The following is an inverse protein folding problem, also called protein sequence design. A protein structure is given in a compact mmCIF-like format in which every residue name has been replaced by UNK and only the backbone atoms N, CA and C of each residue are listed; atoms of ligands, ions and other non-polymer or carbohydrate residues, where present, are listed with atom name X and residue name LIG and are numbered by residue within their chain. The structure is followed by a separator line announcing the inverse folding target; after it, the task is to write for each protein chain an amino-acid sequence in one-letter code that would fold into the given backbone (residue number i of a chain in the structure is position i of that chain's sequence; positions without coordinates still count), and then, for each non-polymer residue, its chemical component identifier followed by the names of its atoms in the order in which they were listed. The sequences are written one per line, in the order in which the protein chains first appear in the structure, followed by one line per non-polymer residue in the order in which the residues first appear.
data_IF_180873479067
#
_entry.id   IF_180873479067
#
_cell.length_a   1.000
_cell.length_b   1.000
_cell.length_c   1.000
_cell.angle_alpha   90.00
_cell.angle_beta   90.00
_cell.angle_gamma   90.00
#
_symmetry.space_group_name_H-M   'P 1'
#
loop_
_entity.id
_entity.type
_entity.pdbx_description
1 polymer ?
#
# COMPACT_ATOMS: atom_id res chain seq x y z
N UNK A 1 57.10 -5.48 15.13
CA UNK A 1 55.43 -6.54 15.84
C UNK A 1 54.17 -5.55 15.58
N UNK A 2 53.84 -5.46 13.99
CA UNK A 2 52.40 -4.50 13.44
C UNK A 2 51.44 -5.10 14.18
N UNK A 3 50.62 -4.69 15.01
CA UNK A 3 49.13 -5.55 15.18
C UNK A 3 48.31 -5.13 13.87
N UNK A 4 48.42 -5.17 13.05
CA UNK A 4 46.95 -4.70 12.17
C UNK A 4 45.37 -4.74 12.92
N UNK A 5 44.94 -3.97 13.19
CA UNK A 5 43.67 -4.15 13.88
C UNK A 5 42.71 -3.94 12.68
N UNK A 6 42.46 -5.25 12.21
CA UNK A 6 41.15 -5.75 11.37
C UNK A 6 39.98 -5.38 12.11
N UNK A 7 39.39 -4.14 12.02
CA UNK A 7 38.36 -3.76 12.55
C UNK A 7 37.11 -4.13 11.12
N UNK A 8 36.64 -5.51 11.35
CA UNK A 8 35.67 -5.96 10.21
C UNK A 8 34.26 -5.20 10.54
N UNK A 9 33.92 -3.97 9.85
CA UNK A 9 33.04 -3.73 9.59
C UNK A 9 31.85 -4.39 9.64
N UNK A 10 31.34 -4.78 10.49
CA UNK A 10 29.71 -5.50 9.91
C UNK A 10 29.01 -4.82 9.37
N UNK A 11 28.80 -5.12 8.19
CA UNK A 11 27.82 -4.37 6.83
C UNK A 11 26.61 -5.50 7.14
N UNK A 12 25.88 -4.83 8.12
CA UNK A 12 24.23 -5.00 7.83
C UNK A 12 23.57 -4.63 7.06
N UNK A 13 23.60 -5.50 5.90
CA UNK A 13 22.28 -5.52 4.97
C UNK A 13 21.47 -4.88 5.33
N UNK A 14 21.05 -3.81 4.83
CA UNK A 14 19.79 -3.63 5.18
C UNK A 14 18.83 -4.72 4.83
N UNK A 15 17.71 -4.95 5.38
CA UNK A 15 16.37 -6.09 4.77
C UNK A 15 15.97 -5.59 3.86
N UNK A 16 16.13 -6.23 2.82
CA UNK A 16 15.55 -5.82 1.10
C UNK A 16 14.12 -5.82 1.77
N UNK A 17 13.66 -4.76 0.85
CA UNK A 17 11.96 -4.71 1.04
C UNK A 17 11.48 -5.35 -0.22
N UNK A 18 11.06 -6.56 0.69
CA UNK A 18 10.59 -7.74 -0.31
C UNK A 18 9.01 -6.67 -1.31
N UNK A 19 8.65 -7.72 -2.43
CA UNK A 19 7.72 -7.60 -3.36
C UNK A 19 6.20 -7.36 -2.38
N UNK A 20 6.17 -8.00 -1.44
CA UNK A 20 4.92 -8.07 -0.85
C UNK A 20 4.42 -6.65 0.11
N UNK A 21 5.69 -6.24 0.31
CA UNK A 21 5.63 -4.67 1.72
C UNK A 21 5.31 -3.45 0.65
N UNK A 22 5.70 -3.73 -1.01
CA UNK A 22 4.97 -2.77 -1.92
C UNK A 22 3.45 -2.85 -1.97
N UNK A 23 2.97 -3.94 -2.12
CA UNK A 23 1.64 -3.80 -2.31
C UNK A 23 1.16 -3.75 -0.84
N UNK A 24 1.17 -4.22 0.26
CA UNK A 24 0.94 -3.54 1.25
C UNK A 24 1.08 -2.22 2.16
N UNK A 25 2.02 -1.76 1.05
CA UNK A 25 2.81 -0.25 1.18
C UNK A 25 1.61 0.58 0.33
N UNK A 26 1.54 0.15 -1.06
CA UNK A 26 0.33 0.65 -1.96
C UNK A 26 -1.04 0.80 -0.89
N UNK A 27 -1.72 -0.39 -0.62
CA UNK A 27 -2.74 -0.59 0.25
C UNK A 27 -3.01 0.52 1.54
N UNK A 28 -2.04 0.17 1.70
CA UNK A 28 -2.30 1.46 3.56
C UNK A 28 -1.79 2.58 3.16
N UNK A 29 -0.86 3.29 2.06
CA UNK A 29 -1.25 4.81 1.16
C UNK A 29 -2.71 4.80 1.03
N UNK A 30 -3.48 3.92 0.06
CA UNK A 30 -4.62 4.18 0.04
C UNK A 30 -5.91 4.46 1.16
N UNK A 31 -5.67 3.51 2.01
CA UNK A 31 -6.42 3.04 3.26
C UNK A 31 -6.18 4.50 4.02
N UNK A 32 -5.10 4.98 4.04
CA UNK A 32 -5.20 6.63 4.77
C UNK A 32 -5.70 7.32 4.08
N UNK A 33 -5.90 6.89 2.63
CA UNK A 33 -6.08 8.49 1.49
C UNK A 33 -7.80 8.47 1.89
N UNK A 34 -8.44 7.43 1.35
CA UNK A 34 -10.24 7.04 1.60
C UNK A 34 -10.47 7.67 3.13
N UNK A 35 -9.37 7.00 4.22
CA UNK A 35 -9.50 7.88 5.43
C UNK A 35 -9.65 9.36 5.83
N UNK A 36 -9.21 9.85 4.85
CA UNK A 36 -8.76 11.62 4.92
C UNK A 36 -9.87 12.45 3.94
N UNK A 37 -10.52 11.32 2.94
CA UNK A 37 -11.64 12.38 2.75
C UNK A 37 -12.51 12.83 3.14
N UNK A 38 -13.53 13.47 2.46
CA UNK A 38 -15.18 13.80 2.96
C UNK A 38 -16.07 13.03 2.57
N UNK A 39 -16.56 11.98 4.10
CA UNK A 39 -17.40 11.19 3.48
C UNK A 39 -18.30 12.10 2.84
N UNK A 40 -18.92 13.28 2.80
CA UNK A 40 -19.95 13.68 2.58
C UNK A 40 -19.95 14.24 0.74
N UNK A 41 -18.71 14.19 0.35
CA UNK A 41 -17.88 14.94 -0.53
C UNK A 41 -18.28 14.04 -1.59
N UNK A 42 -18.40 14.87 -2.88
CA UNK A 42 -18.50 14.10 -3.96
C UNK A 42 -17.71 12.93 -4.72
N UNK A 43 -16.21 12.93 -4.56
CA UNK A 43 -15.61 11.96 -4.39
C UNK A 43 -15.41 10.35 -3.07
N UNK A 44 -15.99 10.79 -2.45
CA UNK A 44 -16.04 9.58 -1.17
C UNK A 44 -17.51 8.77 -1.83
N UNK A 45 -18.42 9.72 -2.61
CA UNK A 45 -20.02 9.28 -2.68
C UNK A 45 -19.73 8.05 -4.40
N UNK A 46 -18.70 9.18 -5.23
CA UNK A 46 -18.36 8.48 -6.66
C UNK A 46 -17.69 6.46 -6.13
N UNK A 47 -16.31 6.99 -5.00
CA UNK A 47 -15.97 5.67 -4.70
C UNK A 47 -16.64 4.57 -4.27
N UNK A 48 -18.03 4.94 -3.50
CA UNK A 48 -18.85 3.82 -2.99
C UNK A 48 -19.80 3.21 -3.86
N UNK A 49 -20.31 4.47 -5.11
CA UNK A 49 -21.37 3.57 -6.20
C UNK A 49 -20.59 3.36 -7.46
N UNK A 50 -19.44 2.99 -7.24
CA UNK A 50 -18.33 2.56 -8.32
C UNK A 50 -18.33 0.64 -7.38
N UNK A 51 -17.92 0.75 -6.71
CA UNK A 51 -17.70 -0.82 -5.89
C UNK A 51 -18.85 -1.06 -5.23
N UNK A 52 -20.06 -1.16 -5.76
CA UNK A 52 -21.23 -1.73 -4.96
C UNK A 52 -21.57 -2.49 -4.38
N UNK A 53 -20.25 -3.76 -5.36
CA UNK A 53 -19.99 -5.01 -4.21
C UNK A 53 -19.07 -4.94 -2.81
N UNK A 54 -18.41 -4.13 -2.26
CA UNK A 54 -17.60 -3.66 -1.39
C UNK A 54 -18.64 -3.01 -0.40
N UNK A 55 -18.79 -3.66 0.91
CA UNK A 55 -19.74 -3.25 1.61
C UNK A 55 -19.20 -2.10 2.23
N UNK A 56 -20.00 -0.79 2.79
CA UNK A 56 -19.60 0.57 3.12
C UNK A 56 -18.74 0.34 4.18
N UNK A 57 -18.73 -0.79 5.50
CA UNK A 57 -17.95 -0.52 6.43
C UNK A 57 -16.38 -0.85 5.85
N UNK A 58 -16.11 -1.59 4.75
CA UNK A 58 -14.89 -1.88 3.67
C UNK A 58 -14.45 -0.16 3.96
N UNK A 59 -15.51 -0.08 2.81
CA UNK A 59 -15.05 1.49 2.16
C UNK A 59 -14.85 2.42 2.98
N UNK A 60 -15.80 2.73 4.09
CA UNK A 60 -15.29 3.42 5.10
C UNK A 60 -14.02 3.50 5.79
N UNK A 61 -13.50 2.24 5.44
CA UNK A 61 -12.14 1.57 6.20
C UNK A 61 -11.17 2.07 5.40
N UNK A 62 -11.75 2.30 3.99
CA UNK A 62 -10.04 2.15 2.79
C UNK A 62 -9.81 0.82 2.76
N UNK A 63 -10.58 0.03 2.81
CA UNK A 63 -10.19 -1.39 2.35
C UNK A 63 -10.47 -1.60 0.96
N UNK A 64 -9.17 -1.86 0.03
CA UNK A 64 -9.73 -2.03 -1.30
C UNK A 64 -8.37 -3.09 -1.49
N UNK A 65 -8.76 -3.63 -2.77
CA UNK A 65 -8.00 -4.60 -2.96
C UNK A 65 -6.48 -3.52 -4.70
N UNK A 66 -5.99 -4.59 -4.89
CA UNK A 66 -4.79 -3.88 -6.24
C UNK A 66 -5.54 -3.79 -7.36
N UNK A 67 -6.99 -4.25 -7.74
CA UNK A 67 -7.70 -4.13 -9.69
C UNK A 67 -8.31 -2.80 -9.36
N UNK A 68 -8.67 -2.44 -7.92
CA UNK A 68 -9.53 -1.74 -7.30
C UNK A 68 -9.20 -0.62 -7.54
N UNK A 69 -7.64 -0.61 -6.83
CA UNK A 69 -6.61 0.82 -7.00
C UNK A 69 -6.13 1.45 -8.01
N UNK A 70 -5.92 0.30 -9.18
CA UNK A 70 -5.70 0.38 -10.28
C UNK A 70 -6.55 0.98 -11.25
N UNK A 71 -7.67 0.60 -11.30
CA UNK A 71 -9.28 0.85 -11.86
C UNK A 71 -9.30 2.55 -11.39
N UNK A 72 -9.33 2.99 -10.40
CA UNK A 72 -9.56 4.08 -9.69
C UNK A 72 -8.20 5.17 -10.01
N UNK A 73 -7.01 4.70 -10.33
CA UNK A 73 -5.84 5.83 -10.68
C UNK A 73 -6.15 5.56 -11.94
N UNK A 74 -6.51 5.28 -13.10
CA UNK A 74 -6.94 5.07 -14.45
C UNK A 74 -8.18 5.98 -14.63
N UNK A 75 -9.28 6.22 -13.76
CA UNK A 75 -10.24 7.14 -14.17
C UNK A 75 -10.52 8.56 -13.82
N UNK A 76 -10.58 9.06 -14.76
CA UNK A 76 -10.54 10.63 -14.73
C UNK A 76 -11.45 11.23 -14.21
N UNK A 77 -12.78 10.28 -14.12
CA UNK A 77 -13.81 10.84 -13.44
C UNK A 77 -14.06 11.26 -11.83
N UNK A 78 -13.36 10.06 -11.29
CA UNK A 78 -12.94 10.59 -10.36
C UNK A 78 -11.89 11.56 -9.88
N UNK A 79 -10.52 11.47 -10.54
CA UNK A 79 -9.97 12.59 -10.32
C UNK A 79 -10.95 14.55 -10.37
N UNK A 80 -12.12 14.20 -11.01
CA UNK A 80 -12.55 15.48 -11.22
C UNK A 80 -13.59 15.64 -10.18
N UNK A 81 -13.91 14.37 -9.56
CA UNK A 81 -14.82 14.89 -8.13
C UNK A 81 -14.66 14.76 -6.47
N UNK A 82 -13.00 14.62 -6.82
CA UNK A 82 -12.41 15.33 -5.87
C UNK A 82 -12.37 16.40 -5.57
N UNK A 83 -12.34 17.00 -4.06
CA UNK A 83 -12.17 18.48 -3.72
C UNK A 83 -11.07 19.03 -4.21
N UNK A 84 -10.05 19.90 -4.37
CA UNK A 84 -9.13 20.80 -4.40
C UNK A 84 -7.64 19.74 -3.28
N UNK A 85 -8.06 19.63 -2.27
CA UNK A 85 -7.18 18.87 -1.14
C UNK A 85 -6.61 17.50 -1.24
N UNK A 86 -8.24 16.91 -1.64
CA UNK A 86 -8.09 15.33 -2.14
C UNK A 86 -7.22 15.46 -3.40
N UNK A 87 -7.49 16.01 -4.43
CA UNK A 87 -7.51 16.04 -5.35
C UNK A 87 -5.68 15.60 -5.70
N UNK A 88 -4.93 17.01 -4.83
CA UNK A 88 -3.71 16.88 -4.66
C UNK A 88 -2.49 16.11 -3.97
N UNK A 89 -3.69 15.28 -3.04
CA UNK A 89 -2.90 14.31 -2.56
C UNK A 89 -3.16 13.02 -3.19
N UNK A 90 -4.04 12.91 -3.93
CA UNK A 90 -4.46 11.48 -5.16
C UNK A 90 -3.28 11.94 -6.25
N UNK A 91 -2.99 12.98 -6.64
CA UNK A 91 -1.58 13.15 -7.52
C UNK A 91 -0.50 12.80 -7.19
N UNK A 92 -0.26 12.53 -5.95
CA UNK A 92 0.76 12.48 -5.53
C UNK A 92 0.78 10.72 -5.19
N UNK A 93 -0.18 10.12 -4.63
CA UNK A 93 -0.19 9.38 -4.45
C UNK A 93 -0.51 8.09 -5.91
N UNK A 94 -0.65 8.37 -7.14
CA UNK A 94 -0.41 7.91 -7.85
C UNK A 94 0.87 8.27 -8.62
N UNK A 95 1.41 9.85 -8.38
CA UNK A 95 3.28 9.49 -8.95
C UNK A 95 3.97 8.28 -7.81
N UNK A 96 3.27 8.27 -6.58
CA UNK A 96 4.25 7.37 -5.64
C UNK A 96 3.95 5.55 -6.03
N UNK A 97 2.70 5.91 -6.82
CA UNK A 97 3.07 4.33 -7.28
C UNK A 97 3.52 4.27 -8.64
N UNK A 98 4.02 5.27 -9.74
CA UNK A 98 4.42 5.28 -10.40
C UNK A 98 5.96 5.24 -10.45
N UNK A 99 6.12 6.68 -10.31
CA UNK A 99 7.53 7.16 -10.16
C UNK A 99 8.48 6.60 -8.87
N UNK A 100 7.91 5.78 -7.58
CA UNK A 100 8.84 5.62 -6.45
C UNK A 100 8.04 3.77 -6.54
N UNK A 101 7.12 3.51 -6.27
CA UNK A 101 6.83 2.25 -5.93
C UNK A 101 7.03 1.27 -7.35
N UNK A 102 7.18 2.05 -8.53
CA UNK A 102 7.16 1.21 -9.75
C UNK A 102 8.26 0.48 -10.15
N UNK A 103 8.26 0.18 -11.72
CA UNK A 103 9.92 -0.58 -12.31
C UNK A 103 10.85 0.71 -11.87
N UNK A 104 10.65 1.59 -12.05
CA UNK A 104 12.05 2.62 -12.31
C UNK A 104 11.93 3.73 -11.12
N UNK A 105 12.78 3.39 -10.10
CA UNK A 105 12.82 5.32 -9.25
C UNK A 105 13.23 6.06 -9.79
N UNK A 106 12.23 6.68 -9.76
CA UNK A 106 12.40 8.35 -10.57
C UNK A 106 13.62 9.29 -10.00
N UNK A 107 14.31 10.22 -10.32
CA UNK A 107 15.48 11.12 -9.95
C UNK A 107 14.84 11.57 -8.39
N UNK A 108 13.74 12.06 -8.86
CA UNK A 108 13.64 12.93 -7.47
C UNK A 108 12.03 12.54 -6.64
N UNK A 109 12.46 11.28 -6.68
CA UNK A 109 11.76 10.52 -5.77
C UNK A 109 11.29 11.08 -4.01
N UNK A 110 12.16 11.88 -3.67
CA UNK A 110 12.38 12.17 -2.39
C UNK A 110 11.33 13.32 -2.53
N UNK A 111 11.33 13.89 -3.64
CA UNK A 111 9.85 15.57 -3.70
C UNK A 111 8.84 14.41 -3.89
N UNK A 112 9.02 13.99 -4.87
CA UNK A 112 7.10 13.18 -4.65
C UNK A 112 6.64 12.46 -3.10
N UNK A 113 7.79 11.87 -2.38
CA UNK A 113 7.63 10.97 -1.15
C UNK A 113 6.60 12.22 -0.40
N UNK A 114 7.82 13.49 -0.17
CA UNK A 114 7.47 14.63 0.74
C UNK A 114 6.39 15.67 -0.04
N UNK A 115 5.96 15.61 -0.92
CA UNK A 115 4.93 16.27 -1.70
C UNK A 115 3.23 15.04 -1.31
N UNK A 116 3.48 14.04 -1.64
CA UNK A 116 2.86 13.12 -0.55
C UNK A 116 2.42 13.07 0.74
N UNK A 117 3.29 13.32 1.57
CA UNK A 117 3.43 13.66 3.29
C UNK A 117 3.16 14.76 3.57
N UNK A 118 3.42 15.81 2.63
CA UNK A 118 3.01 17.29 2.93
C UNK A 118 1.10 17.71 2.34
N UNK A 119 0.77 16.74 1.49
CA UNK A 119 -0.75 16.77 0.94
C UNK A 119 -1.35 15.98 2.07
N UNK A 120 -1.16 14.27 2.25
CA UNK A 120 -1.93 13.48 3.10
C UNK A 120 -2.24 14.69 4.68
N UNK A 121 -0.95 15.06 5.14
CA UNK A 121 -1.62 15.74 6.34
C UNK A 121 -1.92 17.21 6.43
N UNK A 122 -1.79 17.89 5.09
CA UNK A 122 -2.96 18.54 4.52
C UNK A 122 -4.81 17.79 5.12
N UNK A 123 -4.57 17.11 4.25
CA UNK A 123 -6.11 16.48 4.25
C UNK A 123 -6.66 15.96 5.97
N UNK A 124 -5.61 15.93 6.69
CA UNK A 124 -5.69 15.48 8.17
C UNK A 124 -5.68 13.90 8.21
N UNK A 125 -4.99 13.14 7.28
CA UNK A 125 -4.57 11.74 7.66
C UNK A 125 -3.41 11.69 8.21
N UNK A 126 -3.68 10.28 9.44
CA UNK A 126 -2.79 10.36 10.45
C UNK A 126 -1.68 9.65 10.07
N UNK A 127 -0.41 9.81 10.96
CA UNK A 127 0.38 9.57 10.30
C UNK A 127 0.46 7.66 10.84
N UNK A 128 0.48 6.99 10.24
CA UNK A 128 0.42 5.26 9.88
C UNK A 128 1.94 4.76 9.93
N UNK A 129 1.92 3.52 10.26
CA UNK A 129 2.87 2.82 10.52
C UNK A 129 4.23 3.19 8.93
N UNK A 130 2.97 3.10 8.07
CA UNK A 130 3.34 2.54 6.68
C UNK A 130 4.17 4.07 6.29
N UNK A 131 2.90 4.80 6.43
CA UNK A 131 3.65 6.60 6.19
C UNK A 131 4.97 6.56 6.70
N UNK A 132 5.21 6.35 8.35
CA UNK A 132 6.00 6.66 8.89
C UNK A 132 7.51 6.00 8.39
N UNK A 133 7.14 4.58 7.88
CA UNK A 133 8.39 4.44 7.02
C UNK A 133 8.55 4.63 5.81
N UNK A 134 7.77 5.27 4.87
CA UNK A 134 7.91 5.99 3.85
C UNK A 134 9.16 7.22 3.90
N UNK A 135 8.54 7.45 5.20
CA UNK A 135 9.62 9.15 5.64
C UNK A 135 10.97 8.43 5.40
N UNK A 136 10.58 7.63 6.73
CA UNK A 136 12.46 7.34 7.40
C UNK A 136 12.99 6.49 6.75
N UNK A 137 13.10 5.70 6.05
CA UNK A 137 13.78 4.65 5.08
C UNK A 137 13.46 4.66 3.98
N UNK A 138 13.46 5.43 3.77
CA UNK A 138 13.70 5.87 1.55
C UNK A 138 14.74 5.06 1.33
N UNK A 139 15.92 4.78 1.65
CA UNK A 139 17.16 4.01 1.20
C UNK A 139 17.08 2.44 1.22
N UNK A 140 16.11 2.42 2.34
CA UNK A 140 16.10 0.62 1.94
C UNK A 140 15.01 -0.06 0.77
N UNK A 141 14.59 1.14 0.07
CA UNK A 141 13.64 0.89 -1.41
C UNK A 141 14.66 0.72 -2.81
N UNK A 142 14.72 -0.33 -2.99
CA UNK A 142 15.41 -0.57 -4.71
C UNK A 142 15.40 -0.16 -5.34
N UNK A 143 15.88 0.39 -6.67
CA UNK A 143 15.52 1.10 -7.77
C UNK A 143 14.25 0.69 -8.52
N UNK A 144 14.14 -1.12 -8.65
CA UNK A 144 13.21 -1.44 -9.47
C UNK A 144 12.19 -2.70 -8.70
N UNK A 145 11.45 -1.70 -8.05
CA UNK A 145 10.55 -2.35 -7.02
C UNK A 145 9.32 -3.08 -7.78
N UNK A 146 8.91 -2.80 -8.74
CA UNK A 146 8.04 -3.09 -9.41
C UNK A 146 7.85 -4.66 -10.39
N UNK A 147 9.21 -4.34 -11.09
CA UNK A 147 9.50 -6.08 -11.33
C UNK A 147 9.42 -7.14 -10.61
N UNK A 148 9.39 -7.04 -9.46
CA UNK A 148 9.33 -8.24 -8.78
C UNK A 148 7.76 -8.36 -7.98
N UNK A 149 6.91 -7.30 -8.43
CA UNK A 149 5.92 -7.20 -6.86
C UNK A 149 4.99 -7.64 -7.35
N UNK A 150 4.06 -7.57 -8.82
CA UNK A 150 2.77 -7.38 -9.07
C UNK A 150 2.07 -8.44 -9.71
N UNK A 151 2.19 -9.59 -10.04
CA UNK A 151 1.50 -10.77 -10.24
C UNK A 151 1.06 -11.63 -9.37
N UNK A 152 2.31 -11.91 -8.48
CA UNK A 152 2.00 -13.26 -7.45
C UNK A 152 1.33 -12.33 -5.97
N UNK A 153 1.85 -11.58 -5.71
CA UNK A 153 1.15 -10.97 -4.63
C UNK A 153 -0.27 -10.54 -4.51
N UNK A 154 -0.67 -9.81 -6.00
CA UNK A 154 -2.13 -9.85 -5.79
C UNK A 154 -2.97 -10.50 -5.84
N UNK A 155 -2.58 -12.24 -6.34
CA UNK A 155 -3.24 -13.47 -6.86
C UNK A 155 -3.29 -13.69 -4.96
N UNK A 156 -2.48 -14.09 -4.33
CA UNK A 156 -2.30 -13.87 -2.77
C UNK A 156 -3.28 -13.43 -1.72
N UNK A 157 -2.79 -12.09 -2.08
CA UNK A 157 -4.28 -11.62 -1.58
C UNK A 157 -5.53 -11.76 -1.77
N UNK A 158 -6.06 -12.01 -3.30
CA UNK A 158 -7.16 -12.21 -3.70
C UNK A 158 -7.92 -13.59 -2.94
N UNK A 159 -6.98 -14.52 -2.83
CA UNK A 159 -7.01 -15.77 -2.31
C UNK A 159 -7.08 -15.54 -1.17
N UNK A 160 -6.70 -14.92 -0.02
CA UNK A 160 -7.12 -14.65 1.39
C UNK A 160 -8.14 -13.43 1.44
N UNK A 161 -8.68 -12.89 0.79
CA UNK A 161 -9.67 -12.58 0.60
C UNK A 161 -11.61 -13.22 0.68
N UNK A 162 -10.88 -14.23 -0.39
CA UNK A 162 -11.85 -14.95 -1.06
C UNK A 162 -11.78 -16.49 0.01
N UNK A 163 -10.70 -16.78 0.62
CA UNK A 163 -10.76 -17.27 2.56
C UNK A 163 -11.97 -16.60 3.29
N UNK A 164 -11.68 -15.60 3.70
CA UNK A 164 -12.18 -15.37 4.53
C UNK A 164 -13.88 -14.41 4.13
N UNK A 165 -14.17 -14.40 3.05
CA UNK A 165 -15.29 -14.18 2.51
C UNK A 165 -16.25 -15.74 2.09
N UNK A 166 -15.19 -16.38 2.14
CA UNK A 166 -15.76 -18.30 2.19
C UNK A 166 -16.26 -18.89 3.12
N UNK A 167 -16.14 -18.07 4.80
CA UNK A 167 -16.79 -19.02 5.83
C UNK A 167 -17.53 -18.86 5.79
N UNK A 168 -18.81 -18.64 4.81
CA UNK A 168 -20.13 -19.19 5.27
C UNK A 168 -21.02 -20.46 4.05
N UNK A 169 -20.05 -21.35 4.21
CA UNK A 169 -20.09 -22.32 3.34
C UNK A 169 -19.62 -23.49 3.93
N UNK A 170 -20.53 -23.95 4.88
CA UNK A 170 -20.27 -25.61 5.48
C UNK A 170 -19.52 -26.28 4.49
N UNK A 171 -17.70 -26.82 4.80
CA UNK A 171 -17.36 -27.54 4.45
C UNK A 171 -16.23 -28.13 5.55
N UNK A 172 -15.39 -29.20 5.97
CA UNK A 172 -15.38 -30.03 7.09
C UNK A 172 -13.86 -29.76 7.99
N UNK A 173 -14.50 -29.64 9.17
CA UNK A 173 -13.28 -30.19 9.84
C UNK A 173 -11.96 -30.12 10.08
N UNK A 174 -11.17 -30.07 9.34
CA UNK A 174 -9.27 -30.50 9.40
C UNK A 174 -9.60 -30.19 10.97
N UNK A 175 -9.45 -31.11 11.25
CA UNK A 175 -8.72 -31.83 12.95
C UNK A 175 -7.30 -31.84 12.72
N UNK A 176 -6.74 -30.76 13.50
CA UNK A 176 -5.33 -30.87 13.88
C UNK A 176 -4.78 -31.71 14.45
N UNK A 177 -4.33 -33.15 14.40
CA UNK A 177 -4.40 -33.53 15.15
C UNK A 177 -2.61 -33.89 15.23
N UNK A 178 -2.06 -33.21 16.56
CA UNK A 178 -0.82 -33.84 17.57
C UNK A 178 -0.01 -35.10 17.16
N UNK A 179 0.79 -34.28 16.35
CA UNK A 179 1.97 -35.92 16.12
C UNK A 179 2.86 -35.52 17.33
N UNK A 180 2.78 -35.72 18.83
CA UNK A 180 3.48 -36.16 19.79
C UNK A 180 4.41 -37.61 19.95
N UNK A 181 4.76 -38.41 19.77
CA UNK A 181 5.72 -39.07 20.55
C UNK A 181 5.88 -40.48 19.53
N UNK A 182 7.55 -40.63 19.32
CA UNK A 182 8.25 -41.03 19.84
C UNK A 182 9.47 -41.08 19.36
#
# INVERSE_FOLDING_TARGET
MNITDAREKNVVNPPLVLPEKILHLKLGLMKNFVKGMDKTGHGFEYVRNKFPNVGDAKIMEGIFIGPQIKELMQDKQFDEDLNETERNAWLFFKRICKDFLGNHKAANYQDVVQGLLTSYKAMGCNMSLKIHFLESHLEFFQENLGEVSDEHGERFHQDILDMESGTKASGPQVCWQTIAGH
#
